data_IF_303441456125
#
_entry.id   IF_303441456125
#
_cell.length_a   1.000
_cell.length_b   1.000
_cell.length_c   1.000
_cell.angle_alpha   90.00
_cell.angle_beta   90.00
_cell.angle_gamma   90.00
#
_symmetry.space_group_name_H-M   'P 1'
#
loop_
_entity.id
_entity.type
_entity.pdbx_description
1 polymer ?
#
# COMPACT_ATOMS: atom_id res chain seq x y z
N UNK A 1 -3.59 -2.42 -19.52
CA UNK A 1 -3.32 -3.94 -19.33
C UNK A 1 -2.93 -5.15 -20.21
N UNK A 2 -3.51 -5.38 -21.22
CA UNK A 2 -2.91 -6.70 -21.97
C UNK A 2 -2.04 -6.43 -22.59
N UNK A 3 -1.50 -4.98 -22.96
CA UNK A 3 -0.21 -4.94 -23.64
C UNK A 3 1.04 -5.11 -22.76
N UNK A 4 1.16 -4.99 -21.28
CA UNK A 4 1.84 -4.85 -20.05
C UNK A 4 2.09 -6.56 -20.24
N UNK A 5 0.86 -7.47 -20.25
CA UNK A 5 0.98 -8.92 -20.08
C UNK A 5 1.86 -9.47 -21.40
N UNK A 6 1.45 -8.88 -22.67
CA UNK A 6 1.98 -9.05 -24.10
C UNK A 6 3.51 -8.90 -24.23
N UNK A 7 3.68 -7.65 -24.09
CA UNK A 7 5.13 -7.37 -23.54
C UNK A 7 5.84 -8.71 -22.22
N UNK A 8 5.67 -8.69 -21.57
CA UNK A 8 6.50 -9.70 -20.31
C UNK A 8 6.00 -10.83 -20.88
N UNK A 9 5.43 -11.54 -21.76
CA UNK A 9 5.19 -13.04 -22.38
C UNK A 9 6.08 -12.95 -23.65
N UNK A 10 6.86 -11.97 -23.67
CA UNK A 10 7.72 -11.94 -25.04
C UNK A 10 8.88 -12.30 -24.64
N UNK A 11 9.22 -12.45 -23.01
CA UNK A 11 10.66 -12.61 -21.89
C UNK A 11 10.97 -11.21 -21.17
N UNK A 12 9.97 -9.67 -21.34
CA UNK A 12 10.51 -8.72 -21.23
C UNK A 12 10.23 -8.54 -19.56
N UNK A 13 11.26 -7.62 -19.03
CA UNK A 13 10.30 -7.26 -17.56
C UNK A 13 9.51 -5.73 -18.30
N UNK A 14 8.89 -5.65 -17.72
CA UNK A 14 7.81 -4.71 -17.79
C UNK A 14 7.32 -4.06 -16.88
N UNK A 15 7.45 -2.32 -16.74
CA UNK A 15 6.78 -1.89 -15.60
C UNK A 15 5.22 -0.85 -15.94
N UNK A 16 4.55 -1.28 -14.96
CA UNK A 16 3.32 -0.03 -15.13
C UNK A 16 3.51 1.49 -14.61
N UNK A 17 2.88 2.11 -14.53
CA UNK A 17 2.52 3.45 -13.97
C UNK A 17 1.95 2.96 -12.49
N UNK A 18 1.65 3.86 -12.32
CA UNK A 18 0.98 3.79 -10.40
C UNK A 18 -0.38 3.25 -11.33
N UNK A 19 -0.93 2.52 -10.59
CA UNK A 19 -2.19 1.86 -10.33
C UNK A 19 -2.36 1.61 -9.11
N UNK A 20 -4.09 2.04 -9.00
CA UNK A 20 -4.98 1.62 -7.80
C UNK A 20 -5.18 0.34 -7.76
N UNK A 21 -5.25 0.71 -6.25
CA UNK A 21 -5.47 -1.26 -5.55
C UNK A 21 -6.25 -2.13 -6.46
N UNK A 22 -7.20 -1.70 -7.36
CA UNK A 22 -7.86 -3.01 -8.25
C UNK A 22 -7.82 -2.86 -9.43
N UNK A 23 -6.98 -1.94 -10.04
CA UNK A 23 -6.06 -2.26 -10.89
C UNK A 23 -5.08 -3.23 -11.14
N UNK A 24 -4.22 -3.24 -9.85
CA UNK A 24 -3.49 -3.81 -9.31
C UNK A 24 -4.06 -4.98 -9.06
N UNK A 25 -4.87 -5.40 -8.23
CA UNK A 25 -5.78 -6.99 -8.62
C UNK A 25 -6.02 -7.39 -9.54
N UNK A 26 -6.43 -6.28 -10.45
CA UNK A 26 -7.10 -7.46 -11.41
C UNK A 26 -5.56 -8.03 -12.63
N UNK A 27 -4.65 -6.92 -12.66
CA UNK A 27 -3.06 -7.30 -13.40
C UNK A 27 -2.86 -8.54 -12.65
N UNK A 28 -2.72 -8.26 -11.57
CA UNK A 28 -2.38 -9.61 -10.39
C UNK A 28 -2.96 -11.03 -11.24
N UNK A 29 -4.64 -11.01 -11.18
CA UNK A 29 -4.96 -12.11 -11.40
C UNK A 29 -4.46 -12.41 -13.03
N UNK A 30 -4.78 -11.72 -13.38
CA UNK A 30 -4.32 -12.27 -14.91
C UNK A 30 -2.82 -11.99 -15.19
N UNK A 31 -1.55 -11.87 -14.79
CA UNK A 31 -0.35 -12.48 -14.77
C UNK A 31 -0.85 -13.85 -14.03
N UNK A 32 -1.24 -13.90 -13.22
CA UNK A 32 -1.22 -15.60 -12.72
C UNK A 32 -1.51 -16.61 -13.70
N UNK A 33 -2.73 -16.11 -14.73
CA UNK A 33 -3.12 -17.26 -15.26
C UNK A 33 -2.23 -17.34 -16.88
N UNK A 34 -1.45 -16.30 -16.78
CA UNK A 34 -0.37 -16.22 -18.04
C UNK A 34 1.26 -16.91 -17.48
N UNK A 35 0.93 -17.51 -16.57
CA UNK A 35 2.41 -17.76 -15.94
C UNK A 35 3.61 -16.37 -15.65
N UNK A 36 3.09 -15.28 -15.51
CA UNK A 36 3.58 -14.74 -14.94
C UNK A 36 3.71 -14.32 -13.19
N UNK A 37 5.52 -13.68 -13.63
CA UNK A 37 5.39 -12.97 -12.19
C UNK A 37 5.00 -11.59 -11.90
N UNK A 38 4.40 -10.93 -10.70
CA UNK A 38 4.24 -9.55 -10.87
C UNK A 38 4.45 -9.26 -9.07
N UNK A 39 5.19 -8.34 -9.14
CA UNK A 39 6.05 -7.44 -8.13
C UNK A 39 5.36 -6.24 -8.15
N UNK A 40 5.04 -5.72 -6.56
CA UNK A 40 4.14 -4.07 -6.67
C UNK A 40 5.11 -3.19 -5.92
N UNK A 41 5.01 -2.01 -6.11
CA UNK A 41 6.47 -0.92 -5.33
C UNK A 41 5.90 -0.04 -5.18
N UNK A 42 5.20 0.64 -4.02
CA UNK A 42 4.85 2.07 -3.91
C UNK A 42 5.48 3.09 -3.34
N UNK A 43 7.02 2.77 -2.70
CA UNK A 43 7.70 3.90 -3.10
C UNK A 43 7.59 4.29 -1.20
N UNK A 44 6.32 4.46 -0.89
CA UNK A 44 6.23 4.93 0.72
C UNK A 44 5.62 3.58 1.10
N UNK A 45 5.62 3.53 2.61
CA UNK A 45 4.87 2.40 3.25
C UNK A 45 3.52 2.45 3.20
N UNK A 46 2.69 1.52 3.02
CA UNK A 46 0.80 1.50 2.72
C UNK A 46 0.49 2.19 1.93
N UNK A 47 1.20 2.47 0.35
CA UNK A 47 0.89 2.78 -0.63
C UNK A 47 -0.36 2.29 -1.34
N UNK A 48 -1.15 3.58 -1.52
CA UNK A 48 -2.53 3.12 -1.98
C UNK A 48 -2.43 3.02 -3.47
N UNK A 49 -1.33 3.56 -3.79
CA UNK A 49 -0.94 3.26 -5.40
C UNK A 49 0.43 2.69 -5.57
N UNK A 50 0.65 1.76 -6.37
CA UNK A 50 1.81 1.13 -6.55
C UNK A 50 2.16 0.71 -8.30
N UNK A 51 3.05 1.17 -8.60
CA UNK A 51 3.97 0.30 -10.17
C UNK A 51 4.06 -1.42 -9.91
N UNK A 52 3.45 -1.70 -10.50
CA UNK A 52 3.50 -3.13 -11.19
C UNK A 52 4.52 -3.44 -11.66
N UNK A 53 5.43 -4.39 -11.42
CA UNK A 53 6.94 -4.77 -12.45
C UNK A 53 6.19 -6.21 -12.57
N UNK A 54 5.93 -6.66 -14.18
CA UNK A 54 5.75 -7.89 -14.58
C UNK A 54 6.78 -8.34 -14.87
N UNK A 55 7.25 -9.98 -14.80
CA UNK A 55 8.61 -10.51 -15.83
C UNK A 55 8.15 -12.17 -16.05
N UNK A 56 8.88 -13.00 -16.35
CA UNK A 56 8.77 -13.59 -16.93
C UNK A 56 9.21 -14.82 -15.54
N UNK A 57 8.76 -15.90 -14.94
CA UNK A 57 9.16 -16.57 -14.14
C UNK A 57 10.30 -17.35 -13.71
N UNK A 58 11.13 -17.52 -14.48
CA UNK A 58 12.53 -17.69 -14.97
C UNK A 58 13.88 -16.25 -14.33
N UNK A 59 13.24 -14.93 -14.36
CA UNK A 59 13.65 -14.29 -13.22
C UNK A 59 13.27 -14.08 -12.08
N UNK A 60 14.87 -14.29 -11.50
CA UNK A 60 14.47 -14.35 -9.82
C UNK A 60 13.99 -13.18 -9.39
N UNK A 61 14.76 -11.74 -9.26
CA UNK A 61 14.47 -10.51 -8.61
C UNK A 61 14.12 -9.65 -9.88
N UNK A 62 13.07 -8.63 -9.44
CA UNK A 62 13.22 -7.20 -10.04
C UNK A 62 13.50 -6.01 -8.78
N UNK A 63 14.09 -4.74 -9.84
CA UNK A 63 14.18 -3.88 -8.70
C UNK A 63 12.78 -2.90 -8.54
N UNK A 64 13.20 -2.23 -7.50
CA UNK A 64 11.87 -0.97 -7.07
C UNK A 64 12.45 -0.37 -8.52
N UNK A 65 11.19 0.53 -9.30
CA UNK A 65 11.18 1.01 -9.88
C UNK A 65 11.14 2.58 -9.29
N UNK A 66 10.58 2.58 -8.85
CA UNK A 66 10.22 4.10 -7.64
C UNK A 66 11.17 4.70 -7.47
N UNK A 67 10.93 6.43 -6.73
CA UNK A 67 11.99 7.04 -6.19
C UNK A 67 10.83 7.64 -5.18
N UNK A 68 11.37 8.13 -4.31
CA UNK A 68 10.56 8.94 -3.22
C UNK A 68 11.55 10.03 -2.93
N UNK A 69 10.92 11.09 -3.35
CA UNK A 69 11.37 12.54 -3.46
C UNK A 69 10.68 13.33 -2.00
N UNK A 70 11.64 14.13 -1.22
CA UNK A 70 11.39 15.30 -0.49
C UNK A 70 10.99 16.40 -1.32
N UNK A 71 9.95 17.02 -0.66
CA UNK A 71 9.61 18.59 -1.10
C UNK A 71 9.30 19.52 -0.34
N UNK A 72 10.53 20.28 -0.71
CA UNK A 72 10.48 21.53 0.39
C UNK A 72 9.35 22.60 -0.15
N UNK A 73 8.01 22.67 0.40
CA UNK A 73 7.06 23.14 0.08
C UNK A 73 6.21 23.70 1.13
N UNK A 74 6.11 25.21 0.67
CA UNK A 74 5.05 26.00 1.92
C UNK A 74 3.52 26.53 1.67
N UNK A 75 2.83 25.37 2.14
CA UNK A 75 1.50 24.95 1.98
C UNK A 75 0.92 24.00 2.66
N UNK A 76 -0.70 23.40 2.17
CA UNK A 76 -0.98 22.50 3.04
C UNK A 76 -0.94 21.46 1.53
N UNK A 77 -1.44 20.26 2.05
CA UNK A 77 -1.29 19.18 1.14
C UNK A 77 -1.92 19.15 -0.18
N UNK A 78 -3.21 19.73 -0.09
CA UNK A 78 -4.12 20.11 -0.93
C UNK A 78 -3.70 21.21 -2.20
N UNK A 79 -2.95 21.94 -1.66
CA UNK A 79 -2.23 23.38 -2.61
C UNK A 79 -0.96 22.41 -3.20
N UNK A 80 -0.49 21.29 -2.90
CA UNK A 80 0.86 20.80 -2.80
C UNK A 80 0.30 19.83 -4.19
N UNK A 81 -0.77 19.04 -3.80
CA UNK A 81 -1.73 17.94 -4.45
C UNK A 81 -1.87 18.49 -6.32
N UNK A 82 -2.20 19.91 -6.03
CA UNK A 82 -2.92 20.79 -7.32
C UNK A 82 -1.65 20.98 -8.30
N UNK A 83 -0.46 21.39 -7.23
CA UNK A 83 0.37 21.74 -8.23
C UNK A 83 0.90 20.79 -8.59
N UNK A 84 1.57 19.78 -8.25
CA UNK A 84 1.77 18.12 -8.90
C UNK A 84 0.91 17.68 -9.42
N UNK A 85 0.27 18.32 -9.91
CA UNK A 85 -1.24 17.70 -10.97
C UNK A 85 -1.25 18.13 -12.42
N UNK A 86 -1.01 19.75 -11.90
CA UNK A 86 -0.78 20.50 -12.82
C UNK A 86 0.80 20.32 -13.62
N UNK A 87 2.05 19.57 -13.17
CA UNK A 87 3.17 19.80 -13.64
C UNK A 87 3.74 18.22 -13.49
N UNK A 88 2.93 17.27 -13.18
CA UNK A 88 3.49 15.72 -13.97
C UNK A 88 1.94 14.83 -14.23
N UNK A 89 2.05 13.62 -15.12
CA UNK A 89 1.36 13.11 -15.74
C UNK A 89 0.44 12.23 -14.61
N UNK A 90 -0.62 12.02 -14.07
CA UNK A 90 -1.18 11.15 -13.12
C UNK A 90 -0.21 9.47 -13.00
N UNK A 91 0.07 9.04 -14.38
CA UNK A 91 0.90 8.15 -13.84
C UNK A 91 2.18 8.34 -13.75
N UNK A 92 2.76 9.37 -13.06
CA UNK A 92 4.15 9.31 -12.55
C UNK A 92 3.74 9.45 -10.71
N UNK A 93 2.39 9.74 -10.87
CA UNK A 93 1.95 10.38 -9.09
C UNK A 93 1.78 8.94 -8.65
N UNK A 94 2.52 8.83 -7.24
CA UNK A 94 2.13 7.74 -6.33
C UNK A 94 1.62 8.64 -5.48
N UNK A 95 1.74 8.27 -4.00
CA UNK A 95 0.73 8.66 -2.77
C UNK A 95 2.14 10.17 -2.28
N UNK A 96 1.32 10.58 -1.80
CA UNK A 96 2.07 11.52 -0.78
C UNK A 96 2.28 11.68 0.48
N UNK A 97 2.78 12.20 1.22
CA UNK A 97 3.09 11.83 2.91
C UNK A 97 3.04 12.87 3.36
N UNK A 98 2.83 13.91 4.02
CA UNK A 98 2.95 14.85 5.03
C UNK A 98 4.13 14.14 6.21
N UNK A 99 4.78 15.48 6.20
CA UNK A 99 6.34 15.27 7.52
C UNK A 99 6.53 16.40 8.25
N UNK A 100 7.57 16.44 9.40
CA UNK A 100 7.51 17.93 9.96
C UNK A 100 8.01 18.73 8.74
N UNK A 101 9.21 18.52 8.07
CA UNK A 101 10.10 19.64 7.09
C UNK A 101 9.41 20.15 5.96
N UNK A 102 8.43 18.87 5.43
CA UNK A 102 8.19 19.17 3.93
C UNK A 102 6.90 17.60 3.32
N UNK A 103 7.12 17.44 2.76
CA UNK A 103 6.68 16.27 2.33
C UNK A 103 7.25 15.55 1.14
N UNK A 104 6.76 13.81 1.45
CA UNK A 104 7.60 12.67 0.52
C UNK A 104 6.40 12.58 -0.48
N UNK A 105 7.20 12.45 -1.68
CA UNK A 105 5.79 11.78 -2.82
C UNK A 105 6.89 10.84 -3.59
N UNK A 106 5.98 9.61 -3.95
CA UNK A 106 6.14 8.55 -4.25
C UNK A 106 6.13 9.05 -5.71
N UNK A 107 7.15 8.57 -6.57
CA UNK A 107 6.94 8.87 -8.31
C UNK A 107 8.23 8.10 -8.79
N UNK A 108 8.05 7.94 -10.03
CA UNK A 108 9.04 7.42 -11.22
C UNK A 108 10.13 8.38 -11.49
N UNK A 109 11.32 7.44 -12.01
CA UNK A 109 12.70 8.76 -11.99
C UNK A 109 11.84 9.46 -13.13
N UNK A 110 11.18 9.35 -14.20
CA UNK A 110 10.83 10.44 -15.14
C UNK A 110 9.99 11.83 -14.01
N UNK A 111 9.46 11.27 -13.16
CA UNK A 111 8.50 13.06 -12.58
C UNK A 111 9.25 13.28 -11.78
N UNK A 112 10.65 12.46 -11.04
CA UNK A 112 11.85 13.55 -10.38
C UNK A 112 12.37 14.52 -11.43
N UNK A 113 12.57 14.01 -12.55
CA UNK A 113 13.47 14.94 -13.56
C UNK A 113 12.52 16.01 -14.04
N UNK A 114 11.27 15.58 -14.04
CA UNK A 114 10.01 16.52 -14.81
C UNK A 114 9.91 17.66 -13.44
N UNK A 115 9.81 17.47 -12.00
CA UNK A 115 9.79 18.52 -11.40
C UNK A 115 11.14 19.28 -11.30
N UNK A 116 12.38 18.60 -11.56
CA UNK A 116 13.53 19.06 -10.89
C UNK A 116 13.79 20.23 -12.47
N UNK A 117 13.31 20.10 -13.54
CA UNK A 117 13.60 20.51 -14.74
C UNK A 117 12.42 21.91 -14.87
N UNK A 118 11.15 21.45 -14.10
CA UNK A 118 10.35 22.66 -13.50
C UNK A 118 10.04 23.44 -13.00
N UNK A 119 11.97 23.22 -12.29
CA UNK A 119 12.26 24.62 -10.95
C UNK A 119 11.95 24.18 -9.72
N UNK A 120 11.07 22.92 -9.65
CA UNK A 120 10.42 22.19 -8.44
C UNK A 120 11.50 21.98 -7.67
N UNK A 121 12.06 21.92 -6.16
CA UNK A 121 12.63 21.76 -5.58
C UNK A 121 12.61 20.05 -4.84
N UNK A 122 12.50 19.49 -5.83
CA UNK A 122 12.43 17.96 -5.17
C UNK A 122 14.28 17.41 -5.23
N UNK A 123 14.16 16.52 -4.60
CA UNK A 123 15.26 15.83 -4.60
C UNK A 123 15.33 14.62 -3.55
N UNK A 124 15.96 13.40 -3.99
CA UNK A 124 15.21 12.07 -3.40
C UNK A 124 15.46 12.26 -2.60
N UNK A 125 14.74 11.43 -1.23
CA UNK A 125 14.68 11.93 0.26
C UNK A 125 15.60 11.03 0.84
N UNK A 126 16.26 11.91 1.48
CA UNK A 126 17.64 10.56 2.48
C UNK A 126 16.98 9.78 3.09
N UNK A 127 17.22 8.89 3.58
CA UNK A 127 17.15 7.11 4.52
C UNK A 127 16.49 7.57 5.65
N UNK A 128 16.89 8.74 6.25
CA UNK A 128 16.40 9.27 7.36
C UNK A 128 14.89 10.07 7.27
N UNK A 129 14.79 10.65 6.38
CA UNK A 129 13.61 11.08 5.96
C UNK A 129 12.34 10.41 5.31
N UNK A 130 12.81 9.23 4.86
CA UNK A 130 11.75 7.75 4.61
C UNK A 130 11.13 7.57 6.09
N UNK A 131 9.74 7.47 6.05
CA UNK A 131 9.05 6.67 6.71
C UNK A 131 9.14 5.30 7.69
N UNK A 132 10.09 4.64 8.56
CA UNK A 132 10.18 3.99 9.03
C UNK A 132 9.07 2.94 9.51
N UNK A 133 8.91 2.07 8.27
CA UNK A 133 7.47 1.16 9.10
C UNK A 133 7.54 0.54 10.28
N UNK A 134 6.98 0.85 11.09
CA UNK A 134 6.65 0.66 12.45
C UNK A 134 6.32 -1.04 12.34
N UNK A 135 6.48 -1.98 12.09
CA UNK A 135 5.90 -3.09 12.47
C UNK A 135 6.30 -3.51 14.10
N UNK A 136 5.04 -3.96 14.42
CA UNK A 136 4.32 -4.14 15.89
C UNK A 136 4.07 -5.42 15.90
N UNK A 137 4.55 -6.33 15.48
CA UNK A 137 4.27 -7.66 16.27
C UNK A 137 3.36 -7.62 17.65
N UNK A 138 1.85 -7.59 17.79
CA UNK A 138 1.11 -7.59 18.98
C UNK A 138 0.33 -9.19 19.09
N UNK A 139 0.21 -9.50 20.60
CA UNK A 139 -0.75 -10.55 20.68
C UNK A 139 -1.50 -10.22 21.23
N UNK A 140 -2.98 -10.31 20.46
CA UNK A 140 -4.30 -9.81 20.93
C UNK A 140 -5.44 -11.04 21.32
N UNK A 141 -6.29 -11.12 22.24
CA UNK A 141 -7.48 -11.86 22.57
C UNK A 141 -8.63 -11.00 22.00
N UNK A 142 -9.02 -12.02 20.85
CA UNK A 142 -10.67 -11.48 20.13
C UNK A 142 -11.29 -12.42 21.01
N UNK A 143 -13.27 -11.76 21.08
CA UNK A 143 -14.29 -12.65 20.55
C UNK A 143 -14.39 -13.55 19.82
N UNK A 144 -14.16 -12.97 18.68
CA UNK A 144 -14.23 -13.72 17.30
C UNK A 144 -13.22 -12.44 15.54
N UNK A 145 -13.13 -13.50 14.69
CA UNK A 145 -12.40 -13.51 13.66
C UNK A 145 -12.99 -11.98 12.83
N UNK A 146 -13.79 -11.42 13.16
CA UNK A 146 -14.64 -10.43 12.21
C UNK A 146 -14.20 -8.94 12.41
N UNK A 147 -13.67 -9.16 11.03
CA UNK A 147 -13.25 -7.85 10.35
C UNK A 147 -13.05 -6.72 11.59
N UNK A 148 -14.39 -6.05 12.02
CA UNK A 148 -14.62 -4.99 13.13
C UNK A 148 -14.03 -5.52 14.09
N UNK A 149 -14.03 -6.46 14.50
CA UNK A 149 -13.33 -7.13 15.89
C UNK A 149 -11.65 -7.03 16.25
N UNK A 150 -11.37 -7.72 14.91
CA UNK A 150 -9.83 -7.91 14.53
C UNK A 150 -8.96 -6.68 14.20
N UNK A 151 -10.16 -5.67 13.33
CA UNK A 151 -9.03 -4.24 13.04
C UNK A 151 -9.29 -3.58 14.23
N UNK A 152 -10.12 -3.37 15.06
CA UNK A 152 -10.04 -2.39 16.20
C UNK A 152 -9.21 -2.50 17.06
N UNK A 153 -8.93 -3.90 17.80
CA UNK A 153 -8.23 -4.46 18.27
C UNK A 153 -6.28 -4.33 18.23
N UNK A 154 -6.10 -4.64 16.67
CA UNK A 154 -5.19 -4.63 16.27
C UNK A 154 -4.78 -3.07 16.00
N UNK A 155 -5.57 -2.35 15.33
CA UNK A 155 -5.08 -0.81 15.51
C UNK A 155 -5.06 -0.50 16.86
N UNK A 156 -5.39 -0.70 17.38
CA UNK A 156 -5.89 0.22 19.32
C UNK A 156 -6.83 1.15 18.98
N UNK A 157 -7.80 1.24 18.41
CA UNK A 157 -9.05 1.92 18.34
C UNK A 157 -10.67 1.22 18.50
N UNK A 158 -11.44 2.07 19.28
CA UNK A 158 -12.31 1.51 19.38
C UNK A 158 -13.44 0.94 18.17
N UNK A 159 -14.09 -0.42 18.21
CA UNK A 159 -14.79 -0.79 17.48
C UNK A 159 -16.07 0.01 16.70
N UNK A 160 -16.27 0.56 17.43
CA UNK A 160 -17.24 1.81 16.60
C UNK A 160 -16.81 2.49 15.71
N UNK A 161 -15.54 3.20 16.22
CA UNK A 161 -14.59 3.89 15.33
C UNK A 161 -14.23 2.94 14.35
N UNK A 162 -14.13 2.15 14.23
CA UNK A 162 -13.46 1.08 13.23
C UNK A 162 -14.41 0.59 11.89
N UNK A 163 -15.96 0.03 12.74
CA UNK A 163 -16.77 -0.11 12.22
C UNK A 163 -17.63 1.16 11.03
N UNK A 164 -17.28 2.39 11.64
CA UNK A 164 -17.76 3.63 10.58
C UNK A 164 -16.58 3.43 9.30
N UNK A 165 -15.19 3.11 9.51
CA UNK A 165 -14.45 3.70 8.82
C UNK A 165 -14.88 1.68 7.59
N UNK A 166 -14.90 1.01 8.23
CA UNK A 166 -15.35 -0.34 7.26
C UNK A 166 -17.22 0.46 6.62
N UNK A 167 -17.93 1.13 6.88
CA UNK A 167 -18.93 0.81 6.63
C UNK A 167 -18.60 2.52 5.47
N UNK A 168 -17.85 3.15 5.81
CA UNK A 168 -17.40 4.17 4.81
C UNK A 168 -16.47 3.74 3.64
N UNK A 169 -15.97 2.27 3.57
CA UNK A 169 -15.36 1.76 2.53
C UNK A 169 -14.24 2.22 2.38
N UNK A 170 -13.60 2.79 4.14
CA UNK A 170 -11.51 3.10 3.68
C UNK A 170 -11.31 1.59 4.16
N UNK A 171 -11.92 0.13 4.48
CA UNK A 171 -11.41 -1.01 4.89
C UNK A 171 -11.61 -1.82 3.50
N UNK A 172 -9.97 -2.52 3.32
CA UNK A 172 -9.94 -3.61 2.33
C UNK A 172 -9.63 -4.58 3.38
N UNK A 173 -9.77 -5.96 2.96
CA UNK A 173 -9.68 -7.21 3.56
C UNK A 173 -9.29 -8.18 2.16
N UNK A 174 -8.20 -8.49 1.88
CA UNK A 174 -7.71 -9.61 0.79
C UNK A 174 -7.87 -8.29 -0.49
N UNK A 175 -7.73 -7.08 -0.49
CA UNK A 175 -7.41 -6.07 -1.79
C UNK A 175 -9.14 -5.65 -2.31
N UNK A 176 -10.28 -6.15 -1.26
CA UNK A 176 -11.58 -5.81 -1.56
C UNK A 176 -12.19 -5.22 -0.55
N UNK A 177 -12.91 -3.98 -0.53
CA UNK A 177 -14.17 -3.79 0.52
C UNK A 177 -14.54 -4.68 1.70
N UNK A 178 -14.26 -4.30 2.64
CA UNK A 178 -14.71 -5.39 3.56
C UNK A 178 -15.84 -5.14 4.49
N UNK A 179 -16.21 -6.23 4.88
CA UNK A 179 -17.73 -5.75 5.33
C UNK A 179 -17.40 -5.82 7.12
N UNK A 180 -17.81 -5.51 8.51
CA UNK A 180 -17.91 -5.19 8.95
C UNK A 180 -18.10 -7.17 9.67
N UNK A 181 -18.94 -7.57 9.14
CA UNK A 181 -18.88 -9.42 9.44
C UNK A 181 -18.03 -10.74 8.88
N UNK A 182 -17.18 -9.65 7.49
CA UNK A 182 -16.28 -10.63 7.26
C UNK A 182 -15.27 -11.23 8.21
N UNK A 183 -14.71 -12.49 8.17
CA UNK A 183 -13.70 -12.79 8.92
C UNK A 183 -12.75 -13.27 8.40
N UNK A 184 -11.45 -13.21 9.43
CA UNK A 184 -10.02 -13.09 8.85
C UNK A 184 -9.26 -14.30 9.52
N UNK A 185 -8.37 -15.02 8.10
CA UNK A 185 -8.13 -15.94 8.58
C UNK A 185 -6.42 -15.61 8.90
N UNK A 186 -5.85 -17.32 9.47
CA UNK A 186 -4.47 -16.83 9.24
C UNK A 186 -3.62 -16.34 7.76
N UNK A 187 -2.83 -15.93 7.88
CA UNK A 187 -2.52 -14.99 6.47
C UNK A 187 -3.03 -14.03 5.90
N UNK A 188 -4.43 -13.52 6.35
CA UNK A 188 -4.91 -12.53 5.67
C UNK A 188 -4.88 -11.25 6.00
N UNK A 189 -4.56 -10.07 4.89
CA UNK A 189 -4.23 -9.05 5.33
C UNK A 189 -5.14 -8.03 5.37
N UNK A 190 -5.28 -6.91 6.33
CA UNK A 190 -6.58 -5.48 6.10
C UNK A 190 -5.63 -4.12 6.11
N UNK A 191 -6.11 -3.84 5.13
CA UNK A 191 -5.71 -2.43 5.32
C UNK A 191 -6.79 -1.07 5.36
N UNK A 192 -6.80 -0.06 6.36
CA UNK A 192 -7.18 1.03 6.19
C UNK A 192 -7.13 1.68 6.62
N UNK A 193 -7.38 2.80 5.61
CA UNK A 193 -7.15 4.31 5.84
C UNK A 193 -6.91 4.56 6.80
N UNK A 194 -5.62 5.48 6.59
CA UNK A 194 -5.72 6.62 8.14
C UNK A 194 -4.86 5.56 9.21
N UNK A 195 -4.84 4.25 9.01
CA UNK A 195 -4.58 3.29 10.42
C UNK A 195 -3.54 2.45 9.99
N UNK A 196 -3.18 2.52 8.71
CA UNK A 196 -1.94 0.91 8.16
C UNK A 196 -2.72 -0.13 7.33
N UNK A 197 -1.89 -1.31 7.91
CA UNK A 197 -2.25 -2.43 7.75
C UNK A 197 -1.82 -3.23 8.69
N UNK A 198 -2.75 -4.48 8.76
CA UNK A 198 -2.64 -5.42 9.74
C UNK A 198 -2.48 -6.77 9.03
N UNK A 199 -1.70 -7.94 9.44
CA UNK A 199 -1.51 -9.03 8.96
C UNK A 199 -1.87 -9.93 10.39
N UNK A 200 -2.86 -11.05 9.70
CA UNK A 200 -2.82 -12.31 10.71
C UNK A 200 -1.94 -12.89 10.66
N UNK A 201 -0.61 -13.43 11.07
CA UNK A 201 0.33 -14.15 11.55
C UNK A 201 -0.08 -15.75 11.63
N UNK A 202 -0.88 -15.44 13.15
CA UNK A 202 -0.63 -16.86 13.58
C UNK A 202 -1.93 -16.70 14.55
N UNK A 203 -2.79 -17.94 14.42
CA UNK A 203 -4.14 -18.37 15.06
C UNK A 203 -3.31 -19.19 16.15
N UNK A 204 -2.89 -18.39 17.35
CA UNK A 204 -2.06 -19.01 19.10
C UNK A 204 -3.43 -19.94 19.40
N UNK A 205 -5.05 -20.43 19.26
CA UNK A 205 -5.66 -20.84 20.18
C UNK A 205 -6.63 -20.20 20.54
N UNK A 206 -6.96 -20.64 21.28
CA UNK A 206 -8.64 -20.48 22.55
C UNK A 206 -8.26 -20.05 23.63
N UNK A 207 -8.69 -19.21 24.60
CA UNK A 207 -8.27 -18.75 26.19
C UNK A 207 -9.43 -19.88 26.61
N UNK A 208 -10.07 -19.91 27.72
CA UNK A 208 -10.79 -20.89 28.13
C UNK A 208 -11.67 -20.13 28.79
N UNK A 209 -11.93 -18.69 28.27
CA UNK A 209 -13.12 -18.28 28.35
C UNK A 209 -13.94 -18.38 26.56
N UNK A 210 -13.29 -19.44 25.84
CA UNK A 210 -13.56 -19.05 24.36
C UNK A 210 -13.43 -18.31 23.72
N UNK A 211 -12.59 -16.70 23.91
CA UNK A 211 -11.64 -15.81 22.59
C UNK A 211 -10.58 -16.60 22.21
N UNK A 212 -10.63 -15.63 21.22
CA UNK A 212 -8.98 -16.38 19.69
C UNK A 212 -8.30 -15.73 20.46
N UNK A 213 -7.37 -16.11 20.27
CA UNK A 213 -5.74 -15.30 20.63
C UNK A 213 -4.65 -15.75 19.60
N UNK A 214 -4.67 -14.43 19.32
CA UNK A 214 -3.99 -13.80 17.67
C UNK A 214 -2.68 -13.59 17.91
N UNK A 215 -1.83 -13.83 16.86
CA UNK A 215 -0.50 -12.43 16.63
C UNK A 215 -0.43 -11.97 15.57
N UNK A 216 -0.84 -10.93 15.59
CA UNK A 216 -1.00 -9.85 14.35
C UNK A 216 0.29 -9.06 14.18
N UNK A 217 0.58 -8.66 12.81
CA UNK A 217 1.61 -7.77 12.85
C UNK A 217 1.31 -6.64 12.28
N UNK A 218 1.35 -5.20 12.95
CA UNK A 218 0.83 -3.92 12.49
C UNK A 218 2.04 -3.18 11.99
N UNK A 219 1.63 -2.81 10.83
CA UNK A 219 2.15 -1.61 10.11
C UNK A 219 1.49 -0.32 9.94
N UNK A 220 2.35 0.66 10.88
CA UNK A 220 1.98 2.32 10.77
C UNK A 220 2.71 3.05 10.05
#
# INVERSE_FOLDING_TARGET
MQEYLKKARGGRVVQTPFLEAEALEELRRLAKQEGLRLEAFGGLPLASRQVAVLFPEHIPVVADPTRVVFLAFEGDLEALEDKLRAALEPELLGDIEETREGFLLATLPKGLKTLQDLGIQAQEAAPEQLPKARERTRSVVVPSLRVDVVGAKGFGVSRTYFAQGVKAGKVKLRGKTASARDEMAEGDYLLAEGLGSLVVKKVLGQTKRGNIKLELEVLR
#
